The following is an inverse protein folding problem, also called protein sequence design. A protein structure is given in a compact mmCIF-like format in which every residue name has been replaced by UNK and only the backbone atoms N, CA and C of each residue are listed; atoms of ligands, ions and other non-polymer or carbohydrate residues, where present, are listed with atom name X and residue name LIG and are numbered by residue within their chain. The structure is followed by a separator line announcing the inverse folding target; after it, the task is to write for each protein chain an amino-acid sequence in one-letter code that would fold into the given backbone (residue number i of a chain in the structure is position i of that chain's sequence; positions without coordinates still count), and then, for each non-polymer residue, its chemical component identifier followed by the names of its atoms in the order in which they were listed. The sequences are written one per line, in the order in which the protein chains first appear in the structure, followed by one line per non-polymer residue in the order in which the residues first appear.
data_IF_459696050832
#
_entry.id   IF_459696050832
#
_cell.length_a   1.000
_cell.length_b   1.000
_cell.length_c   1.000
_cell.angle_alpha   90.00
_cell.angle_beta   90.00
_cell.angle_gamma   90.00
#
_symmetry.space_group_name_H-M   'P 1'
#
loop_
_entity.id
_entity.type
_entity.pdbx_description
1 polymer ?
#
# COMPACT_ATOMS: atom_id res chain seq x y z
N UNK A 1 6.24 -10.99 28.96
CA UNK A 1 5.35 -10.96 28.03
C UNK A 1 5.16 -12.77 26.88
N UNK A 2 6.05 -12.46 26.63
CA UNK A 2 6.26 -14.08 25.87
C UNK A 2 5.40 -15.27 26.77
N UNK A 3 5.84 -15.69 27.82
CA UNK A 3 5.13 -16.66 28.79
C UNK A 3 3.24 -16.26 28.74
N UNK A 4 3.49 -15.03 29.28
CA UNK A 4 1.66 -14.68 29.57
C UNK A 4 0.57 -14.59 28.26
N UNK A 5 1.92 -14.64 27.10
CA UNK A 5 1.36 -14.67 25.52
C UNK A 5 0.68 -16.61 24.82
N UNK A 6 1.89 -17.52 25.35
CA UNK A 6 1.78 -18.51 25.10
C UNK A 6 0.79 -19.45 26.16
N UNK A 7 0.18 -19.35 27.40
CA UNK A 7 -0.25 -19.30 28.42
C UNK A 7 -2.02 -19.13 27.66
N UNK A 8 -1.92 -17.98 27.43
CA UNK A 8 -3.68 -17.33 26.89
C UNK A 8 -3.87 -17.08 25.11
N UNK A 9 -2.64 -16.77 24.55
CA UNK A 9 -2.87 -16.49 23.31
C UNK A 9 -4.13 -17.13 22.13
N UNK A 10 -3.44 -19.16 22.53
CA UNK A 10 -4.37 -20.23 22.01
C UNK A 10 -5.84 -19.76 22.13
N UNK A 11 -6.49 -19.66 23.57
CA UNK A 11 -7.99 -19.32 23.39
C UNK A 11 -8.70 -18.23 22.37
N UNK A 12 -7.58 -17.06 21.64
CA UNK A 12 -8.01 -16.19 21.21
C UNK A 12 -7.76 -16.39 19.44
N UNK A 13 -7.33 -17.80 19.22
CA UNK A 13 -7.11 -18.12 17.86
C UNK A 13 -5.48 -17.90 17.38
N UNK A 14 -4.62 -17.20 18.36
CA UNK A 14 -2.96 -16.38 18.01
C UNK A 14 -2.50 -17.59 18.85
N UNK A 15 -1.86 -18.37 17.08
CA UNK A 15 -0.91 -19.55 17.48
C UNK A 15 0.68 -19.14 17.35
N UNK A 16 1.68 -19.83 18.24
CA UNK A 16 2.81 -19.23 18.08
C UNK A 16 3.32 -19.19 16.60
N UNK A 17 2.95 -19.89 15.70
CA UNK A 17 3.27 -19.77 14.18
C UNK A 17 2.89 -18.82 13.92
N UNK A 18 1.60 -17.52 14.31
CA UNK A 18 1.50 -16.50 13.38
C UNK A 18 2.11 -15.01 13.90
N UNK A 19 2.62 -15.85 15.49
CA UNK A 19 2.80 -14.19 16.89
C UNK A 19 4.53 -14.71 16.83
N UNK A 20 5.04 -15.77 16.81
CA UNK A 20 6.58 -15.89 17.02
C UNK A 20 7.23 -15.87 15.86
N UNK A 21 7.56 -15.27 14.98
CA UNK A 21 8.71 -15.56 14.50
C UNK A 21 10.32 -15.73 15.15
N UNK A 22 11.05 -16.43 14.03
CA UNK A 22 12.52 -15.99 14.59
C UNK A 22 13.15 -15.11 13.35
N UNK A 23 13.44 -14.00 14.04
CA UNK A 23 13.74 -12.67 13.41
C UNK A 23 14.81 -11.95 13.66
N UNK A 24 15.74 -11.22 12.85
CA UNK A 24 16.76 -10.14 13.03
C UNK A 24 16.69 -9.57 14.19
N UNK A 25 17.55 -9.09 15.22
CA UNK A 25 17.31 -7.78 15.66
C UNK A 25 18.61 -7.09 16.28
N UNK A 26 18.84 -5.87 15.85
CA UNK A 26 19.80 -5.11 16.07
C UNK A 26 19.66 -4.26 17.01
N UNK A 27 21.24 -4.26 17.86
CA UNK A 27 20.98 -3.58 18.86
C UNK A 27 21.39 -2.72 18.78
N UNK A 28 21.22 -1.74 18.81
CA UNK A 28 21.44 0.23 18.86
C UNK A 28 22.17 1.17 19.67
N UNK A 29 22.05 0.06 20.88
CA UNK A 29 23.64 0.56 21.95
C UNK A 29 22.76 2.30 22.78
N UNK A 30 23.76 3.11 22.20
CA UNK A 30 23.27 4.45 22.87
C UNK A 30 22.38 5.30 22.75
N UNK A 31 21.92 5.03 20.93
CA UNK A 31 21.05 5.48 19.83
C UNK A 31 19.94 5.72 20.98
N UNK A 32 19.42 4.50 22.12
CA UNK A 32 18.33 4.31 22.70
C UNK A 32 18.41 5.20 23.60
N UNK A 33 19.18 5.24 24.30
CA UNK A 33 18.98 6.34 25.64
C UNK A 33 18.92 8.02 25.25
N UNK A 34 18.95 8.13 24.39
CA UNK A 34 18.25 10.08 23.75
C UNK A 34 16.78 10.27 23.70
N UNK A 35 15.93 9.36 23.70
CA UNK A 35 14.68 9.87 24.02
C UNK A 35 13.75 8.46 24.55
N UNK A 36 12.93 9.39 25.37
CA UNK A 36 11.94 8.40 26.03
C UNK A 36 10.43 7.52 24.89
N UNK A 37 11.01 8.51 23.88
CA UNK A 37 10.05 7.60 22.25
C UNK A 37 10.59 6.80 21.55
N UNK A 38 11.96 6.52 21.87
CA UNK A 38 13.02 5.42 21.12
C UNK A 38 13.90 5.43 22.28
N UNK A 39 13.20 4.35 23.08
CA UNK A 39 13.39 3.53 24.43
C UNK A 39 13.77 1.81 23.32
N UNK A 40 14.23 1.99 22.32
CA UNK A 40 14.45 1.01 21.10
C UNK A 40 15.80 0.88 21.96
N UNK A 41 16.43 0.34 22.49
CA UNK A 41 17.61 -0.39 22.18
C UNK A 41 17.76 -1.44 21.21
N UNK A 42 16.68 -1.70 20.49
CA UNK A 42 16.99 -3.14 19.69
C UNK A 42 15.83 -2.18 18.47
N UNK A 43 16.27 -2.79 17.17
CA UNK A 43 15.18 -2.74 15.60
C UNK A 43 15.31 -4.06 15.63
N UNK A 44 13.61 -4.33 15.27
CA UNK A 44 13.49 -5.74 14.47
C UNK A 44 13.65 -5.43 12.86
N UNK A 45 14.07 -6.70 12.19
CA UNK A 45 13.96 -6.54 11.12
C UNK A 45 13.17 -6.26 10.24
N UNK A 46 11.68 -6.68 11.13
CA UNK A 46 10.30 -6.34 10.37
C UNK A 46 9.95 -4.59 10.74
N UNK A 47 10.38 -3.78 11.56
CA UNK A 47 10.45 -2.62 11.51
C UNK A 47 11.44 -1.60 10.90
N UNK A 48 12.41 -1.94 10.89
CA UNK A 48 13.45 -2.08 9.47
C UNK A 48 12.33 -1.45 7.78
N UNK A 49 11.94 -3.22 7.68
CA UNK A 49 11.16 -2.98 6.64
C UNK A 49 10.23 -2.04 6.60
N UNK A 50 9.17 -1.97 7.78
CA UNK A 50 8.02 -1.28 7.55
C UNK A 50 8.26 0.48 7.67
N UNK A 51 9.46 0.84 8.17
CA UNK A 51 10.00 2.19 8.41
C UNK A 51 10.62 2.84 6.68
N UNK A 52 11.29 1.92 6.04
CA UNK A 52 11.79 1.87 5.04
C UNK A 52 11.03 1.76 3.74
N UNK A 53 9.55 1.40 4.15
CA UNK A 53 8.83 1.04 2.86
C UNK A 53 7.50 2.73 3.25
N UNK A 54 7.61 2.95 4.60
CA UNK A 54 6.99 3.61 4.72
C UNK A 54 7.17 5.37 4.09
N UNK A 55 8.61 5.18 4.49
CA UNK A 55 9.76 6.90 4.04
C UNK A 55 9.53 6.33 2.71
N UNK A 56 9.55 5.54 1.67
CA UNK A 56 9.81 4.98 0.06
C UNK A 56 8.27 5.67 -0.62
N UNK A 57 7.41 5.12 0.13
CA UNK A 57 6.10 5.73 -0.15
C UNK A 57 5.37 6.67 0.30
N UNK A 58 6.12 7.83 0.99
CA UNK A 58 5.49 8.83 1.50
C UNK A 58 5.38 9.81 0.43
N UNK A 59 3.95 10.55 0.46
CA UNK A 59 3.63 11.55 -0.44
C UNK A 59 3.50 12.51 0.10
N UNK A 60 4.17 13.57 -0.80
CA UNK A 60 4.04 15.11 -0.03
C UNK A 60 3.11 15.80 -0.19
N UNK A 61 2.75 16.68 0.96
CA UNK A 61 1.68 17.71 0.90
C UNK A 61 1.18 18.33 -0.01
N UNK A 62 2.03 18.78 -0.78
CA UNK A 62 1.54 19.47 -2.17
C UNK A 62 1.21 18.87 -2.75
N UNK A 63 1.41 17.33 -3.14
CA UNK A 63 1.02 16.50 -3.37
C UNK A 63 -0.19 16.00 -3.27
N UNK A 64 -0.94 16.69 -2.55
CA UNK A 64 -2.59 16.21 -2.01
C UNK A 64 -3.93 16.58 -2.57
N UNK A 65 -4.63 16.01 -2.68
CA UNK A 65 -5.91 16.14 -3.02
C UNK A 65 -6.50 17.42 -2.52
N UNK A 66 -5.88 17.47 -0.98
CA UNK A 66 -6.55 18.53 -0.20
C UNK A 66 -5.71 20.31 -1.25
N UNK A 67 -4.55 20.09 -1.89
CA UNK A 67 -3.99 21.14 -2.66
C UNK A 67 -4.19 21.41 -3.98
N UNK A 68 -5.17 20.76 -4.89
CA UNK A 68 -5.36 20.40 -6.10
C UNK A 68 -5.27 22.12 -6.78
N UNK A 69 -5.68 23.23 -5.62
CA UNK A 69 -5.75 24.81 -6.94
C UNK A 69 -4.45 25.03 -6.58
N UNK A 70 -3.14 24.08 -6.20
CA UNK A 70 -2.04 25.39 -5.85
C UNK A 70 -0.99 24.40 -6.77
N UNK A 71 -1.71 23.01 -8.04
CA UNK A 71 -0.92 22.47 -8.16
C UNK A 71 -0.41 23.19 -9.91
N UNK A 72 0.74 22.73 -10.72
CA UNK A 72 0.95 23.45 -11.60
C UNK A 72 0.27 22.93 -12.28
N UNK A 73 0.38 24.20 -13.46
CA UNK A 73 -0.82 24.73 -14.22
C UNK A 73 -0.38 25.42 -15.70
N UNK A 74 -0.52 24.49 -17.03
CA UNK A 74 -0.05 25.38 -17.69
C UNK A 74 -1.03 26.60 -18.18
N UNK A 75 -0.54 27.85 -19.39
CA UNK A 75 -1.37 29.05 -19.61
C UNK A 75 -2.45 28.93 -20.09
N UNK A 76 -2.90 27.80 -20.31
CA UNK A 76 -4.61 27.42 -20.71
C UNK A 76 -5.37 27.51 -19.21
N UNK A 77 -4.61 26.98 -18.37
CA UNK A 77 -5.19 26.41 -17.23
C UNK A 77 -5.44 25.47 -16.80
N UNK A 78 -5.14 24.12 -17.72
CA UNK A 78 -5.03 22.93 -17.80
C UNK A 78 -3.84 22.41 -16.35
N UNK A 79 -4.06 20.77 -15.55
CA UNK A 79 -3.19 20.53 -14.47
C UNK A 79 -2.01 20.30 -16.13
N UNK A 80 -0.48 20.71 -15.12
CA UNK A 80 0.74 20.83 -16.05
C UNK A 80 1.43 19.37 -15.68
N UNK A 81 0.51 18.16 -16.01
CA UNK A 81 1.18 16.84 -16.24
C UNK A 81 2.33 16.59 -16.15
N UNK A 82 3.35 17.11 -16.82
CA UNK A 82 4.68 17.41 -16.77
C UNK A 82 5.33 18.11 -15.72
N UNK A 83 4.96 18.90 -14.94
CA UNK A 83 5.39 19.49 -13.68
C UNK A 83 5.03 18.66 -12.87
N UNK A 84 3.77 18.10 -12.52
CA UNK A 84 3.38 17.24 -11.89
C UNK A 84 3.97 16.19 -11.45
N UNK A 85 4.58 15.85 -12.40
CA UNK A 85 5.08 13.99 -12.83
C UNK A 85 6.50 14.39 -12.41
N UNK A 86 7.17 15.26 -12.40
CA UNK A 86 8.38 16.09 -12.08
C UNK A 86 8.69 16.10 -10.57
N UNK A 87 7.92 16.76 -9.97
CA UNK A 87 7.87 17.11 -8.49
C UNK A 87 7.68 15.69 -7.63
N UNK A 88 6.93 14.41 -8.41
CA UNK A 88 6.81 13.34 -7.96
C UNK A 88 8.01 12.52 -7.98
N UNK A 89 8.55 12.70 -9.19
CA UNK A 89 10.06 12.36 -9.38
C UNK A 89 11.01 12.34 -8.25
N UNK A 90 10.76 13.69 -7.91
CA UNK A 90 12.13 14.58 -7.15
C UNK A 90 11.66 14.21 -6.04
N UNK A 91 10.75 13.72 -5.44
CA UNK A 91 9.85 13.24 -3.82
C UNK A 91 10.32 11.78 -3.65
N UNK A 92 10.28 10.93 -4.75
CA UNK A 92 10.50 9.73 -4.88
C UNK A 92 12.05 9.32 -4.81
N UNK A 93 12.86 10.50 -5.05
CA UNK A 93 14.34 10.29 -5.12
C UNK A 93 14.89 10.98 -3.94
N UNK A 94 13.84 12.10 -3.24
CA UNK A 94 14.49 12.23 -1.73
C UNK A 94 13.69 11.67 -0.82
N UNK A 95 12.22 10.65 -0.62
CA UNK A 95 12.28 9.65 -0.35
C UNK A 95 13.38 8.08 -0.04
N UNK A 96 13.84 8.20 -1.35
CA UNK A 96 14.95 7.03 -1.31
C UNK A 96 16.22 7.50 -0.15
N UNK A 97 16.62 8.73 -0.61
CA UNK A 97 17.63 8.79 0.86
C UNK A 97 17.06 8.87 2.05
N UNK A 98 15.99 9.27 2.22
CA UNK A 98 15.71 9.53 3.95
C UNK A 98 15.39 7.90 4.21
N UNK A 99 15.26 7.25 3.31
CA UNK A 99 14.70 5.92 3.56
C UNK A 99 15.97 4.85 4.19
N UNK A 100 17.34 5.49 3.17
CA UNK A 100 18.24 4.78 3.22
C UNK A 100 19.21 5.60 4.56
N UNK A 101 19.19 6.60 4.83
CA UNK A 101 19.63 7.03 6.05
C UNK A 101 18.69 6.97 7.39
N UNK A 102 17.71 6.38 7.33
CA UNK A 102 16.78 5.85 8.17
C UNK A 102 17.65 4.44 8.74
N UNK A 103 17.34 3.62 7.78
CA UNK A 103 17.98 2.30 7.92
C UNK A 103 19.32 2.28 8.76
N UNK A 104 20.32 3.17 7.71
CA UNK A 104 21.53 3.07 8.39
C UNK A 104 21.68 2.96 9.68
N UNK A 105 20.00 4.00 11.08
CA UNK A 105 20.95 4.35 12.17
C UNK A 105 21.77 4.27 12.72
N UNK A 106 22.30 5.87 12.11
CA UNK A 106 23.40 6.35 12.34
C UNK A 106 23.16 7.38 13.33
N UNK A 107 21.84 8.33 12.97
CA UNK A 107 21.40 9.48 14.05
C UNK A 107 19.84 8.83 13.90
N UNK A 108 19.08 9.66 15.25
CA UNK A 108 18.21 8.85 15.72
C UNK A 108 17.02 9.91 15.26
N UNK A 109 17.32 11.08 14.63
CA UNK A 109 16.58 12.05 13.57
C UNK A 109 15.60 11.36 12.71
N UNK A 110 16.00 11.08 11.60
CA UNK A 110 15.93 9.95 10.12
C UNK A 110 14.81 8.83 11.15
N UNK A 111 15.48 8.01 12.06
CA UNK A 111 14.97 6.71 12.29
C UNK A 111 13.67 7.25 13.27
N UNK A 112 13.33 8.34 14.00
CA UNK A 112 12.33 8.88 14.62
C UNK A 112 10.98 9.09 13.81
N UNK A 113 11.60 9.79 12.16
CA UNK A 113 10.72 10.37 10.99
C UNK A 113 10.26 8.88 10.74
N UNK A 114 11.34 8.12 10.14
CA UNK A 114 10.71 6.97 9.76
C UNK A 114 9.72 5.88 10.65
N UNK A 115 9.76 5.75 11.91
CA UNK A 115 8.48 5.10 12.97
C UNK A 115 7.44 5.53 12.66
N UNK A 116 7.41 7.05 12.91
CA UNK A 116 6.30 8.22 12.62
C UNK A 116 5.43 7.57 11.82
N UNK A 117 6.18 7.77 10.25
CA UNK A 117 5.80 7.58 8.98
C UNK A 117 5.01 5.93 8.86
N UNK A 118 5.87 5.14 9.61
CA UNK A 118 5.52 3.80 9.69
C UNK A 118 4.05 3.74 10.40
N UNK A 119 3.99 4.40 11.82
CA UNK A 119 2.18 4.55 11.92
C UNK A 119 1.32 5.00 11.58
N UNK A 120 1.61 6.47 11.00
CA UNK A 120 0.61 6.89 10.50
C UNK A 120 0.32 5.57 8.67
N UNK A 121 1.40 5.39 8.63
CA UNK A 121 0.83 4.55 7.36
C UNK A 121 0.36 2.92 8.08
N UNK A 122 0.52 2.72 9.21
CA UNK A 122 -0.30 1.51 9.58
C UNK A 122 -1.80 1.63 9.93
N UNK A 123 -1.91 3.08 10.46
CA UNK A 123 -3.06 3.19 11.18
C UNK A 123 -4.44 3.79 9.46
N UNK A 124 -3.28 4.41 8.57
CA UNK A 124 -4.20 5.05 7.70
C UNK A 124 -4.82 3.24 7.01
N UNK A 125 -3.96 2.35 6.71
CA UNK A 125 -4.25 1.08 6.07
C UNK A 125 -5.09 0.34 6.91
N UNK A 126 -5.36 0.28 8.19
CA UNK A 126 -6.36 0.01 9.10
C UNK A 126 -7.69 0.49 9.53
N UNK A 127 -7.57 1.76 9.13
CA UNK A 127 -8.87 2.71 9.01
C UNK A 127 -9.47 2.61 7.65
N UNK A 128 -8.76 2.59 6.43
CA UNK A 128 -9.15 2.41 5.27
C UNK A 128 -9.84 1.35 5.28
N UNK A 129 -9.07 -0.06 5.51
CA UNK A 129 -9.82 -1.22 5.35
C UNK A 129 -10.67 -1.49 6.11
N UNK A 130 -10.87 -1.04 7.78
CA UNK A 130 -12.26 -0.97 8.42
C UNK A 130 -13.68 -0.33 7.77
N UNK A 131 -13.32 1.02 7.25
CA UNK A 131 -14.54 1.92 6.68
C UNK A 131 -14.98 0.67 5.26
N UNK A 132 -14.11 0.16 4.33
CA UNK A 132 -14.48 -0.80 3.00
C UNK A 132 -14.97 -1.62 3.31
N UNK A 133 -14.38 -2.35 4.52
CA UNK A 133 -15.41 -3.70 5.08
C UNK A 133 -16.97 -3.54 5.81
N UNK A 134 -17.25 -2.18 6.87
CA UNK A 134 -18.29 -2.01 7.63
C UNK A 134 -19.21 -1.08 6.29
N UNK A 135 -18.57 -0.85 4.95
CA UNK A 135 -19.33 -0.13 4.42
C UNK A 135 -20.09 -1.45 3.17
N UNK A 136 -19.45 -2.69 3.27
CA UNK A 136 -19.36 -3.58 2.01
C UNK A 136 -19.05 -2.84 1.15
N UNK A 137 -17.97 -2.52 0.68
CA UNK A 137 -17.24 -2.34 -0.78
C UNK A 137 -16.50 -2.96 -1.34
N UNK A 138 -16.36 -4.08 -0.73
CA UNK A 138 -15.95 -5.44 -1.41
C UNK A 138 -16.79 -6.28 -1.89
N UNK A 139 -16.77 -6.08 -3.49
CA UNK A 139 -17.23 -6.89 -4.11
C UNK A 139 -16.64 -7.94 -5.09
N UNK A 140 -17.48 -8.96 -5.38
CA UNK A 140 -17.21 -10.21 -6.44
C UNK A 140 -17.39 -10.11 -7.74
N UNK A 141 -16.07 -9.96 -8.35
CA UNK A 141 -16.41 -10.58 -10.32
C UNK A 141 -16.05 -12.04 -10.26
N UNK A 142 -16.45 -12.49 -11.11
CA UNK A 142 -15.84 -13.82 -11.64
C UNK A 142 -14.87 -14.56 -11.35
N UNK A 143 -13.68 -14.01 -11.54
CA UNK A 143 -12.23 -15.01 -11.00
C UNK A 143 -11.56 -14.28 -9.78
N UNK A 144 -12.34 -12.57 -9.51
CA UNK A 144 -11.07 -11.91 -8.33
C UNK A 144 -12.30 -11.06 -7.55
N UNK A 145 -11.91 -10.43 -6.22
CA UNK A 145 -12.91 -9.66 -5.43
C UNK A 145 -12.17 -8.28 -6.22
N UNK A 146 -12.60 -7.50 -5.59
CA UNK A 146 -12.75 -5.78 -6.28
C UNK A 146 -13.49 -5.11 -4.91
N UNK A 147 -12.03 -4.26 -4.94
CA UNK A 147 -13.10 -2.15 -3.93
C UNK A 147 -12.39 -1.39 -4.84
N UNK A 148 -13.15 -0.05 -5.03
CA UNK A 148 -12.85 0.97 -5.56
C UNK A 148 -13.28 2.16 -4.12
N UNK A 149 -12.11 2.93 -4.43
CA UNK A 149 -11.46 4.45 -3.57
C UNK A 149 -11.87 5.64 -4.05
N UNK A 150 -13.20 5.99 -3.77
CA UNK A 150 -12.80 7.55 -4.91
C UNK A 150 -12.38 8.64 -4.45
N UNK A 151 -12.16 8.16 -3.17
CA UNK A 151 -11.50 9.55 -1.41
C UNK A 151 -10.60 9.26 -0.88
N UNK A 152 -9.41 8.39 -1.50
CA UNK A 152 -8.26 7.85 -0.77
C UNK A 152 -7.49 9.15 0.31
N UNK A 153 -7.17 8.47 1.62
CA UNK A 153 -6.11 9.15 2.06
C UNK A 153 -4.68 9.19 1.21
N UNK A 154 -3.93 10.43 1.26
CA UNK A 154 -2.94 10.48 0.49
C UNK A 154 -1.78 9.74 0.29
N UNK A 155 -1.84 8.79 1.30
CA UNK A 155 -0.32 7.64 0.96
C UNK A 155 -1.20 6.27 0.32
N UNK A 156 -2.30 6.59 -0.07
CA UNK A 156 -2.57 5.39 -1.35
C UNK A 156 -2.47 5.89 -3.16
N UNK A 157 -1.83 7.00 -2.74
CA UNK A 157 -1.60 7.68 -3.88
C UNK A 157 -0.15 6.96 -4.70
N UNK A 158 0.39 5.90 -4.13
CA UNK A 158 1.58 5.27 -3.92
C UNK A 158 1.28 3.73 -4.02
N UNK A 159 1.70 2.80 -4.86
CA UNK A 159 1.21 1.50 -5.62
C UNK A 159 1.71 0.93 -4.36
N UNK A 160 3.04 1.10 -2.98
CA UNK A 160 3.32 0.23 -2.12
C UNK A 160 2.21 0.56 -0.94
N UNK A 161 1.32 1.84 -1.16
CA UNK A 161 -0.02 1.87 0.42
C UNK A 161 -0.76 1.32 0.11
N UNK A 162 -1.30 0.92 -1.46
CA UNK A 162 -2.39 0.30 -1.92
C UNK A 162 -1.97 -1.27 -1.84
N UNK A 163 -1.13 -2.03 -2.25
CA UNK A 163 -0.90 -2.82 -1.77
C UNK A 163 -0.69 -3.42 -0.60
N UNK A 164 -0.03 -3.16 0.51
CA UNK A 164 0.05 -2.91 2.26
C UNK A 164 -1.74 -2.87 2.12
N UNK A 165 -2.47 -2.12 2.14
CA UNK A 165 -4.22 -2.26 1.73
C UNK A 165 -4.65 -3.37 1.58
N UNK A 166 -4.24 -4.05 0.02
CA UNK A 166 -4.83 -5.10 -0.75
C UNK A 166 -4.47 -6.42 0.43
N UNK A 167 -3.01 -6.42 0.92
CA UNK A 167 -2.67 -7.49 1.66
C UNK A 167 -3.29 -7.68 3.10
N UNK A 168 -3.43 -6.43 3.55
CA UNK A 168 -4.14 -6.36 4.59
C UNK A 168 -5.71 -6.79 4.62
N UNK A 169 -6.16 -6.14 3.35
CA UNK A 169 -7.80 -6.70 3.41
C UNK A 169 -8.29 -8.28 3.07
N UNK A 170 -7.30 -8.83 2.32
CA UNK A 170 -7.11 -10.18 2.44
C UNK A 170 -6.89 -11.05 3.31
N UNK A 171 -6.26 -11.01 4.28
CA UNK A 171 -5.98 -11.36 5.50
C UNK A 171 -7.17 -11.24 6.64
N UNK A 172 -7.81 -9.90 6.59
CA UNK A 172 -9.05 -9.32 7.17
C UNK A 172 -10.18 -9.97 6.72
N UNK A 173 -10.38 -10.86 5.36
CA UNK A 173 -11.05 -11.11 4.62
C UNK A 173 -11.45 -13.04 4.97
N UNK A 174 -9.83 -13.60 5.16
CA UNK A 174 -9.96 -14.85 5.42
C UNK A 174 -9.32 -15.52 6.12
N UNK A 175 -8.10 -14.63 6.82
CA UNK A 175 -8.29 -15.13 8.51
C UNK A 175 -9.22 -15.44 9.69
N UNK A 176 -10.48 -15.54 9.19
CA UNK A 176 -11.43 -15.03 10.45
C UNK A 176 -12.29 -16.50 9.61
N UNK A 177 -12.07 -17.07 8.59
CA UNK A 177 -13.06 -18.14 8.15
C UNK A 177 -12.36 -19.39 8.75
N UNK A 178 -13.11 -19.98 9.50
CA UNK A 178 -13.97 -20.84 9.95
C UNK A 178 -14.53 -21.55 9.38
N UNK A 179 -14.54 -22.05 8.47
CA UNK A 179 -15.70 -22.98 6.99
C UNK A 179 -16.76 -22.32 6.03
N UNK A 180 -16.12 -21.12 5.74
CA UNK A 180 -16.71 -20.56 3.75
C UNK A 180 -15.80 -21.42 2.96
N UNK A 181 -17.11 -22.12 2.81
CA UNK A 181 -17.18 -23.22 1.35
C UNK A 181 -17.05 -21.97 0.20
N UNK A 182 -15.84 -22.15 -0.38
CA UNK A 182 -15.41 -21.65 -1.26
C UNK A 182 -14.04 -20.81 -1.38
N UNK A 183 -12.83 -21.11 -2.10
CA UNK A 183 -11.84 -20.90 -2.60
C UNK A 183 -11.74 -18.89 -2.19
N UNK A 184 -10.05 -19.12 -1.58
CA UNK A 184 -9.71 -17.78 -1.69
C UNK A 184 -9.58 -17.12 -3.32
N UNK A 185 -9.85 -15.82 -3.59
CA UNK A 185 -9.45 -15.27 -4.35
C UNK A 185 -8.91 -14.09 -4.03
N UNK A 186 -7.81 -13.52 -5.46
CA UNK A 186 -7.66 -12.23 -5.36
C UNK A 186 -8.44 -11.56 -5.46
N UNK A 187 -7.15 -10.22 -5.27
CA UNK A 187 -8.22 -8.87 -4.74
C UNK A 187 -7.65 -7.80 -5.84
N UNK A 188 -8.89 -7.05 -5.71
CA UNK A 188 -8.40 -5.88 -7.02
C UNK A 188 -8.47 -4.56 -6.08
N UNK A 189 -7.06 -3.98 -5.68
CA UNK A 189 -8.17 -2.60 -5.36
C UNK A 189 -7.66 -1.19 -5.88
N UNK A 190 -8.35 -0.37 -6.30
CA UNK A 190 -8.47 0.81 -7.48
C UNK A 190 -8.83 2.14 -6.47
N UNK A 191 -7.67 3.12 -6.79
CA UNK A 191 -8.29 4.15 -6.15
C UNK A 191 -7.23 5.21 -6.81
N UNK A 192 -8.50 6.42 -6.63
CA UNK A 192 -8.55 7.20 -7.41
C UNK A 192 -7.70 8.43 -7.29
N UNK A 193 -6.38 8.41 -7.74
CA UNK A 193 -5.65 9.70 -7.39
C UNK A 193 -6.33 10.76 -8.59
N UNK A 194 -6.87 11.97 -7.87
CA UNK A 194 -7.41 13.34 -8.17
C UNK A 194 -6.37 14.30 -8.64
N UNK A 195 -4.69 13.88 -8.17
CA UNK A 195 -3.74 14.97 -9.06
C UNK A 195 -3.26 14.31 -10.12
N UNK A 196 -3.84 13.74 -10.73
CA UNK A 196 -3.19 13.27 -11.99
C UNK A 196 -4.30 12.39 -12.42
N UNK A 197 -5.25 12.31 -12.66
CA UNK A 197 -6.75 11.98 -12.85
C UNK A 197 -6.82 10.62 -13.43
N UNK A 198 -6.15 9.62 -12.75
CA UNK A 198 -6.06 8.48 -12.65
C UNK A 198 -6.45 7.30 -11.79
N UNK A 199 -6.76 5.70 -11.93
CA UNK A 199 -7.39 5.15 -11.20
C UNK A 199 -5.65 4.22 -10.98
N UNK A 200 -5.39 3.97 -9.71
CA UNK A 200 -4.17 3.14 -9.55
C UNK A 200 -4.96 2.46 -8.94
N UNK A 201 -4.61 0.86 -9.91
CA UNK A 201 -4.98 -0.23 -9.47
C UNK A 201 -4.22 -1.36 -9.15
N UNK A 202 -3.82 -1.89 -8.06
CA UNK A 202 -3.30 -2.48 -7.41
C UNK A 202 -4.00 -4.13 -7.02
N UNK A 203 -3.42 -5.21 -7.86
CA UNK A 203 -3.70 -6.64 -7.87
C UNK A 203 -2.61 -7.45 -6.39
N UNK A 204 -3.82 -8.16 -5.71
CA UNK A 204 -3.26 -8.73 -4.42
C UNK A 204 -3.65 -10.45 -4.40
N UNK A 205 -2.72 -10.98 -4.22
CA UNK A 205 -3.08 -12.76 -4.25
C UNK A 205 -2.98 -13.14 -2.82
N UNK A 206 -4.01 -13.54 -1.91
CA UNK A 206 -3.77 -14.76 -0.82
C UNK A 206 -2.40 -15.52 -0.78
N UNK A 207 -1.99 -15.40 0.19
CA UNK A 207 -0.56 -15.93 0.39
C UNK A 207 -0.63 -17.51 0.94
N UNK A 208 -2.25 -18.30 0.31
CA UNK A 208 -2.45 -19.54 0.69
C UNK A 208 -2.44 -19.99 -1.05
N UNK A 209 -2.75 -19.12 -1.90
CA UNK A 209 -2.79 -19.90 -3.09
C UNK A 209 -1.09 -19.53 -3.80
N UNK A 210 -0.47 -20.31 -5.14
CA UNK A 210 0.78 -20.41 -5.26
C UNK A 210 0.57 -18.62 -6.50
N UNK A 211 1.35 -18.03 -5.93
CA UNK A 211 1.89 -16.98 -7.17
C UNK A 211 1.74 -17.29 -8.37
N UNK A 212 0.47 -17.15 -8.67
CA UNK A 212 0.68 -16.68 -9.88
C UNK A 212 -0.14 -15.29 -10.46
N UNK A 213 0.67 -14.90 -11.60
CA UNK A 213 0.60 -13.31 -12.20
C UNK A 213 -0.68 -13.36 -12.42
N UNK A 214 -1.95 -13.40 -11.99
CA UNK A 214 -3.24 -13.44 -12.57
C UNK A 214 -3.57 -11.98 -13.22
N UNK A 215 -3.54 -11.10 -12.54
CA UNK A 215 -4.01 -9.45 -13.00
C UNK A 215 -2.90 -8.97 -13.62
N UNK A 216 -1.86 -9.29 -14.02
CA UNK A 216 -0.53 -9.10 -14.78
C UNK A 216 -1.05 -9.64 -16.36
N UNK A 217 -1.72 -10.63 -16.36
CA UNK A 217 -2.22 -11.37 -17.95
C UNK A 217 -3.38 -11.09 -17.83
N UNK A 218 -3.97 -10.90 -16.95
CA UNK A 218 -5.75 -9.84 -17.08
C UNK A 218 -5.76 -8.47 -17.64
N UNK A 219 -4.96 -7.79 -17.01
CA UNK A 219 -4.49 -6.43 -17.75
C UNK A 219 -3.70 -6.60 -18.91
N UNK A 220 -2.99 -7.32 -19.38
CA UNK A 220 -2.17 -7.24 -20.29
C UNK A 220 -3.55 -7.79 -21.51
N UNK A 221 -4.33 -8.67 -20.98
CA UNK A 221 -5.62 -9.33 -21.87
C UNK A 221 -6.70 -7.49 -22.29
N UNK A 222 -6.88 -6.99 -21.25
CA UNK A 222 -7.58 -5.43 -21.35
C UNK A 222 -6.99 -4.51 -22.48
N UNK A 223 -5.63 -4.27 -22.20
CA UNK A 223 -4.82 -3.57 -23.09
C UNK A 223 -4.68 -4.05 -24.66
N UNK A 224 -4.83 -5.40 -24.86
CA UNK A 224 -4.58 -5.81 -26.09
C UNK A 224 -6.19 -6.26 -26.50
N UNK A 225 -7.13 -5.88 -25.62
CA UNK A 225 -8.78 -5.60 -26.68
C UNK A 225 -9.16 -4.28 -26.78
N UNK A 226 -8.89 -3.35 -26.07
CA UNK A 226 -8.99 -2.02 -26.31
C UNK A 226 -7.10 -1.41 -26.43
N UNK A 227 -6.74 -1.32 -27.25
CA UNK A 227 -5.33 -0.06 -27.68
C UNK A 227 -5.79 0.97 -27.23
N UNK A 228 -6.96 1.67 -27.42
CA UNK A 228 -7.14 2.89 -27.63
C UNK A 228 -6.78 3.43 -25.71
N UNK A 229 -7.09 2.69 -24.67
CA UNK A 229 -7.03 3.31 -23.62
C UNK A 229 -5.32 3.87 -23.34
N UNK A 230 -5.71 5.01 -22.11
CA UNK A 230 -4.38 5.48 -21.75
C UNK A 230 -4.48 5.26 -20.57
N UNK A 231 -2.89 4.81 -20.37
CA UNK A 231 -2.68 4.14 -19.35
C UNK A 231 -1.19 3.82 -18.98
N UNK A 232 -0.98 3.45 -17.59
CA UNK A 232 0.87 3.41 -17.65
C UNK A 232 0.99 2.03 -16.76
N UNK A 233 1.70 1.43 -16.89
CA UNK A 233 1.79 -0.03 -16.71
C UNK A 233 3.48 -0.36 -16.41
N UNK A 234 3.51 -0.80 -15.27
CA UNK A 234 4.54 -0.61 -14.64
C UNK A 234 5.59 -2.13 -14.92
N UNK A 235 6.42 -2.12 -15.46
CA UNK A 235 7.41 -3.17 -15.70
C UNK A 235 8.06 -4.09 -14.69
N UNK A 236 8.16 -3.78 -13.84
CA UNK A 236 8.95 -4.07 -12.40
C UNK A 236 7.40 -4.55 -11.56
N UNK A 237 6.23 -4.28 -11.80
CA UNK A 237 5.28 -4.57 -10.85
C UNK A 237 4.36 -5.18 -11.98
N UNK A 238 4.05 -5.99 -12.45
CA UNK A 238 2.67 -6.78 -13.68
C UNK A 238 1.45 -6.68 -12.92
N UNK A 239 1.32 -6.88 -11.14
CA UNK A 239 -0.25 -6.28 -10.95
C UNK A 239 -0.31 -5.05 -10.79
N UNK A 240 0.54 -3.72 -10.69
CA UNK A 240 -0.06 -2.85 -10.62
C UNK A 240 -0.04 -1.86 -12.32
N UNK A 241 -1.10 -1.16 -12.55
CA UNK A 241 -1.71 -0.83 -13.73
C UNK A 241 -2.48 0.97 -13.19
N UNK A 242 -2.42 1.81 -13.98
CA UNK A 242 -2.73 3.15 -13.85
C UNK A 242 -3.34 3.46 -14.82
N UNK A 243 -4.77 4.18 -15.04
CA UNK A 243 -5.84 3.96 -16.28
C UNK A 243 -6.42 5.41 -15.89
N UNK A 244 -6.10 6.16 -16.93
CA UNK A 244 -6.98 7.59 -17.14
C UNK A 244 -8.54 7.44 -16.18
N UNK A 245 -8.55 8.57 -15.34
CA UNK A 245 -9.82 8.69 -15.42
C UNK A 245 -11.37 8.33 -16.21
N UNK A 246 -11.20 9.12 -17.42
CA UNK A 246 -11.78 9.28 -18.45
C UNK A 246 -11.96 7.56 -19.27
N UNK A 247 -10.96 6.57 -18.99
CA UNK A 247 -10.66 5.67 -20.13
C UNK A 247 -11.29 4.19 -18.66
N UNK A 248 -11.78 4.47 -17.45
CA UNK A 248 -11.55 3.47 -16.48
C UNK A 248 -12.82 2.90 -16.85
N UNK A 249 -13.73 3.61 -17.15
CA UNK A 249 -15.44 2.91 -17.54
C UNK A 249 -15.07 1.94 -18.76
N UNK A 250 -14.35 2.03 -19.49
CA UNK A 250 -14.00 1.00 -21.24
C UNK A 250 -13.10 0.30 -20.16
N UNK A 251 -11.95 0.29 -19.69
CA UNK A 251 -11.27 -0.78 -18.72
C UNK A 251 -11.69 -1.70 -18.32
N UNK A 252 -12.94 -1.28 -17.28
CA UNK A 252 -13.67 -1.69 -16.26
C UNK A 252 -14.59 -2.98 -16.82
N UNK A 253 -15.04 -2.89 -17.86
CA UNK A 253 -16.09 -3.42 -18.78
C UNK A 253 -15.37 -4.70 -19.18
N UNK A 254 -14.26 -4.33 -19.91
CA UNK A 254 -13.34 -5.55 -20.66
C UNK A 254 -12.46 -6.30 -19.43
N UNK A 255 -12.29 -6.09 -18.20
CA UNK A 255 -12.08 -6.40 -16.72
C UNK A 255 -12.34 -7.48 -16.10
N UNK A 256 -13.70 -7.15 -15.94
CA UNK A 256 -14.93 -7.50 -15.44
C UNK A 256 -15.80 -8.38 -15.96
N UNK A 257 -15.74 -8.48 -17.43
CA UNK A 257 -16.59 -9.55 -18.07
C UNK A 257 -15.76 -11.14 -18.19
#
# INVERSE_FOLDING_TARGET
LHKKFRDHGKLYGLTERCMFLQQFVRDLGPLGDTSPALLLHELSCCDAVDIATALLSAVPSALSASHLEHLPRLADGQPDEAAILEMEREAKVANFWRASDAVLCKEPGPLREGIAEALESAAAVRDLCRLLRDTKAVHSARSFRWCKVEQPPNIFRHPLGVRRLAIWMLEVLYSVRSGAIGPDRPLLVMVHDQVREVYLCVGATPTRLSERDDFGNLFRSVLRADPGLNFRYDAFDRSVIEIASADFGRFWELLSS
#
